data_IF_328770951570
#
_entry.id   IF_328770951570
#
_cell.length_a   1.000
_cell.length_b   1.000
_cell.length_c   1.000
_cell.angle_alpha   90.00
_cell.angle_beta   90.00
_cell.angle_gamma   90.00
#
_symmetry.space_group_name_H-M   'P 1'
#
loop_
_entity.id
_entity.type
_entity.pdbx_description
1 polymer ?
#
# COMPACT_ATOMS: atom_id res chain seq x y z
N UNK A 1 51.98 -24.55 27.98
CA UNK A 1 52.23 -24.72 26.42
C UNK A 1 50.75 -24.09 26.41
N UNK A 2 51.33 -22.43 25.71
CA UNK A 2 49.97 -21.83 25.21
C UNK A 2 49.90 -21.75 23.61
N UNK A 3 49.22 -22.16 23.19
CA UNK A 3 48.91 -22.07 21.34
C UNK A 3 49.01 -21.36 20.51
N UNK A 4 49.64 -20.37 20.50
CA UNK A 4 49.44 -18.86 19.71
C UNK A 4 48.85 -19.25 18.55
N UNK A 5 47.65 -19.08 18.17
CA UNK A 5 46.94 -18.73 17.05
C UNK A 5 46.72 -17.50 16.09
N UNK A 6 48.25 -17.16 16.40
CA UNK A 6 48.69 -16.07 15.26
C UNK A 6 48.46 -16.41 14.14
N UNK A 7 47.41 -16.80 13.12
CA UNK A 7 46.75 -16.88 11.91
C UNK A 7 46.89 -15.25 11.36
N UNK A 8 47.45 -15.06 10.25
CA UNK A 8 46.89 -14.22 9.70
C UNK A 8 45.68 -14.45 8.56
N UNK A 9 44.60 -13.56 8.72
CA UNK A 9 43.50 -13.72 8.17
C UNK A 9 43.61 -13.92 6.42
N UNK A 10 43.54 -14.93 6.27
CA UNK A 10 43.58 -15.35 4.45
C UNK A 10 42.80 -14.47 3.66
N UNK A 11 42.74 -13.79 2.88
CA UNK A 11 42.19 -13.12 1.69
C UNK A 11 41.06 -13.15 1.53
N UNK A 12 40.17 -14.90 1.67
CA UNK A 12 39.11 -14.70 1.37
C UNK A 12 38.24 -14.48 2.91
N UNK A 13 38.60 -14.50 4.15
CA UNK A 13 37.82 -14.23 5.10
C UNK A 13 37.95 -12.70 5.49
N UNK A 14 38.73 -11.60 4.67
CA UNK A 14 38.67 -10.34 4.50
C UNK A 14 37.50 -10.30 3.37
N UNK A 15 37.55 -10.49 2.45
CA UNK A 15 36.39 -10.65 1.22
C UNK A 15 34.62 -10.80 1.91
N UNK A 16 34.74 -12.14 2.49
CA UNK A 16 33.75 -12.41 3.44
C UNK A 16 33.34 -11.39 4.33
N UNK A 17 34.13 -11.08 5.26
CA UNK A 17 34.15 -9.73 6.50
C UNK A 17 33.51 -8.69 5.66
N UNK A 18 34.09 -8.28 4.11
CA UNK A 18 33.86 -6.96 3.71
C UNK A 18 32.19 -6.98 2.98
N UNK A 19 31.79 -8.05 2.63
CA UNK A 19 30.70 -8.24 1.93
C UNK A 19 29.31 -8.52 3.00
N UNK A 20 30.00 -8.99 3.86
CA UNK A 20 28.70 -8.95 4.97
C UNK A 20 27.78 -8.01 5.29
N UNK A 21 28.52 -6.66 5.60
CA UNK A 21 27.83 -5.49 5.22
C UNK A 21 26.72 -5.21 3.48
N UNK A 22 27.09 -5.58 2.49
CA UNK A 22 26.83 -5.32 1.47
C UNK A 22 25.15 -6.17 1.60
N UNK A 23 25.57 -7.33 1.83
CA UNK A 23 24.65 -8.58 1.70
C UNK A 23 23.27 -7.99 2.42
N UNK A 24 23.80 -7.94 3.96
CA UNK A 24 22.94 -7.08 4.86
C UNK A 24 21.94 -5.98 4.42
N UNK A 25 22.87 -4.94 3.64
CA UNK A 25 22.22 -3.93 3.19
C UNK A 25 20.84 -4.27 2.43
N UNK A 26 21.47 -5.21 1.05
CA UNK A 26 20.13 -5.86 0.22
C UNK A 26 19.14 -6.60 1.09
N UNK A 27 19.28 -7.10 1.74
CA UNK A 27 18.65 -8.13 2.25
C UNK A 27 17.65 -6.96 2.88
N UNK A 28 17.98 -5.92 3.84
CA UNK A 28 16.71 -5.05 4.59
C UNK A 28 16.29 -4.18 3.43
N UNK A 29 16.83 -3.99 2.76
CA UNK A 29 16.26 -3.05 1.33
C UNK A 29 15.36 -3.96 0.53
N UNK A 30 15.35 -5.11 0.26
CA UNK A 30 14.46 -6.20 -0.33
C UNK A 30 13.25 -6.34 0.72
N UNK A 31 13.60 -6.26 2.00
CA UNK A 31 12.41 -6.59 3.08
C UNK A 31 12.16 -5.56 3.02
N UNK A 32 12.26 -4.02 3.51
CA UNK A 32 11.71 -2.80 3.38
C UNK A 32 11.02 -2.57 1.71
N UNK A 33 11.39 -2.85 0.63
CA UNK A 33 10.81 -3.19 -0.38
C UNK A 33 8.95 -3.96 -0.69
N UNK A 34 9.60 -4.73 -0.18
CA UNK A 34 8.30 -6.21 -0.21
C UNK A 34 7.51 -5.75 0.99
N UNK A 35 7.76 -4.94 2.39
CA UNK A 35 6.85 -4.28 3.59
C UNK A 35 6.15 -3.04 2.12
N UNK A 36 6.57 -2.36 2.00
CA UNK A 36 6.03 -1.11 1.43
C UNK A 36 4.83 -1.43 0.04
N UNK A 37 5.32 -2.60 -0.81
CA UNK A 37 4.65 -3.29 -1.98
C UNK A 37 3.50 -3.91 -0.59
N UNK A 38 3.63 -4.89 0.14
CA UNK A 38 2.44 -4.98 0.74
C UNK A 38 1.37 -4.15 1.16
N UNK A 39 1.55 -2.95 1.69
CA UNK A 39 0.78 -2.15 1.96
C UNK A 39 0.40 -1.34 0.73
N UNK A 40 0.51 -1.40 -0.32
CA UNK A 40 0.14 -0.59 -1.52
C UNK A 40 -0.42 -1.47 -2.44
N UNK A 41 -0.29 -3.23 -2.50
CA UNK A 41 -1.27 -3.93 -3.03
C UNK A 41 -2.90 -3.79 -2.90
N UNK A 42 -3.72 -4.01 -3.58
CA UNK A 42 -5.05 -3.96 -2.63
C UNK A 42 -5.29 -5.34 -2.22
N UNK A 43 -5.57 -5.62 -1.35
CA UNK A 43 -5.73 -7.73 -0.81
C UNK A 43 -6.61 -8.53 -1.94
N UNK A 44 -6.13 -9.37 -2.05
CA UNK A 44 -7.34 -10.54 -2.89
C UNK A 44 -7.46 -11.49 -1.80
N UNK A 45 -8.47 -11.85 -1.61
CA UNK A 45 -9.00 -13.47 -1.01
C UNK A 45 -9.07 -14.31 -1.64
N UNK A 46 -8.04 -15.58 -1.97
CA UNK A 46 -8.37 -16.68 -2.56
C UNK A 46 -9.22 -17.94 -2.27
N UNK A 47 -9.50 -18.63 -2.80
CA UNK A 47 -10.40 -19.88 -2.70
C UNK A 47 -9.37 -21.03 -2.09
N UNK A 48 -9.41 -21.97 -1.56
CA UNK A 48 -9.15 -23.32 -1.23
C UNK A 48 -8.52 -23.70 -2.61
N UNK A 49 -8.70 -23.53 -3.77
CA UNK A 49 -8.36 -24.01 -5.01
C UNK A 49 -7.06 -23.14 -5.73
N UNK A 50 -6.94 -21.76 -4.58
CA UNK A 50 -6.01 -20.98 -5.28
C UNK A 50 -6.83 -19.66 -6.13
N UNK A 51 -8.36 -19.76 -6.28
CA UNK A 51 -8.68 -19.31 -7.50
C UNK A 51 -9.14 -17.71 -6.98
N UNK A 52 -8.86 -16.30 -7.37
CA UNK A 52 -9.61 -14.98 -6.78
C UNK A 52 -10.91 -14.98 -6.29
N UNK A 53 -11.27 -15.24 -5.04
CA UNK A 53 -12.82 -14.94 -5.18
C UNK A 53 -13.16 -13.70 -4.70
N UNK A 54 -13.00 -12.98 -4.16
CA UNK A 54 -12.92 -11.56 -3.55
C UNK A 54 -12.53 -10.87 -3.68
N UNK A 55 -11.94 -9.39 -3.89
CA UNK A 55 -11.15 -8.57 -4.35
C UNK A 55 -11.47 -7.57 -2.65
N UNK A 56 -10.19 -6.76 -2.15
CA UNK A 56 -10.80 -5.51 -1.24
C UNK A 56 -11.46 -4.77 -1.78
N UNK A 57 -13.01 -4.09 -0.76
CA UNK A 57 -13.26 -2.94 -1.21
C UNK A 57 -12.12 -1.73 -1.97
N UNK A 58 -13.03 -1.22 -2.90
CA UNK A 58 -12.15 0.06 -2.65
C UNK A 58 -12.22 1.44 -2.03
N UNK A 59 -13.06 1.45 -1.66
CA UNK A 59 -13.17 2.15 -0.18
C UNK A 59 -11.98 1.82 0.98
N UNK A 60 -12.08 0.40 1.60
CA UNK A 60 -11.50 -0.20 2.20
C UNK A 60 -9.76 0.24 1.60
N UNK A 61 -9.86 0.21 0.52
CA UNK A 61 -8.38 -0.02 0.11
C UNK A 61 -7.67 1.76 -0.11
N UNK A 62 -8.68 2.59 0.20
CA UNK A 62 -8.50 3.99 -0.19
C UNK A 62 -8.12 3.93 1.30
N UNK A 63 -8.78 3.67 2.52
CA UNK A 63 -8.95 3.89 3.79
C UNK A 63 -7.63 3.45 4.29
N UNK A 64 -7.24 2.25 3.58
CA UNK A 64 -5.64 1.83 4.02
C UNK A 64 -5.01 2.43 3.69
N UNK A 65 -5.13 2.88 2.49
CA UNK A 65 -3.69 3.89 1.81
C UNK A 65 -3.44 5.06 2.71
N UNK A 66 -4.74 5.83 3.37
CA UNK A 66 -4.70 7.27 3.89
C UNK A 66 -4.40 6.75 5.28
N UNK A 67 -3.81 5.32 6.01
CA UNK A 67 -2.97 5.18 7.10
C UNK A 67 -4.50 4.63 8.78
N UNK A 68 -5.61 4.16 8.07
CA UNK A 68 -6.48 3.92 8.58
C UNK A 68 -6.50 2.82 8.82
N UNK A 69 -6.24 1.84 10.33
CA UNK A 69 -5.86 0.42 10.38
C UNK A 69 -7.60 -0.08 10.39
N UNK A 70 -8.90 0.60 10.79
CA UNK A 70 -9.83 0.24 10.57
C UNK A 70 -10.62 1.05 9.79
N UNK A 71 -11.38 0.43 9.00
CA UNK A 71 -12.33 1.13 7.92
C UNK A 71 -13.57 1.93 8.62
N UNK A 72 -14.00 1.25 9.99
CA UNK A 72 -14.97 1.82 11.14
C UNK A 72 -14.26 3.37 11.74
N UNK A 73 -13.14 3.60 11.24
CA UNK A 73 -12.25 4.67 11.90
C UNK A 73 -12.98 5.85 11.11
N UNK A 74 -13.60 5.63 9.74
CA UNK A 74 -13.42 6.69 8.72
C UNK A 74 -14.31 6.38 7.76
N UNK A 75 -15.92 5.99 8.42
CA UNK A 75 -16.74 5.74 7.86
C UNK A 75 -17.41 6.64 6.79
N UNK A 76 -17.47 7.87 6.61
CA UNK A 76 -17.45 9.25 5.67
C UNK A 76 -16.50 9.14 4.65
N UNK A 77 -15.19 9.02 4.81
CA UNK A 77 -14.04 8.68 4.04
C UNK A 77 -14.62 7.84 3.43
N UNK A 78 -15.29 6.09 3.71
CA UNK A 78 -15.58 5.39 3.06
C UNK A 78 -16.65 5.09 1.41
N UNK A 79 -17.35 6.22 2.45
CA UNK A 79 -18.56 6.67 1.66
C UNK A 79 -17.71 6.87 0.30
N UNK A 80 -17.34 8.65 0.76
CA UNK A 80 -16.98 9.55 -0.68
C UNK A 80 -16.16 8.71 -1.64
N UNK A 81 -15.43 7.87 -0.67
CA UNK A 81 -14.46 7.14 -1.58
C UNK A 81 -15.31 6.09 -2.90
N UNK A 82 -16.24 5.10 -2.23
CA UNK A 82 -17.01 4.57 -2.75
C UNK A 82 -17.73 5.40 -3.86
N UNK A 83 -18.65 6.15 -3.77
CA UNK A 83 -19.26 7.63 -4.56
C UNK A 83 -18.69 8.07 -5.76
N UNK A 84 -16.90 8.32 -5.29
CA UNK A 84 -16.25 8.96 -6.17
C UNK A 84 -15.58 7.99 -7.10
N UNK A 85 -15.62 6.71 -6.49
CA UNK A 85 -15.01 5.37 -8.10
C UNK A 85 -16.76 4.89 -9.25
N UNK A 86 -17.64 5.24 -8.43
CA UNK A 86 -18.73 4.98 -8.99
C UNK A 86 -18.73 6.46 -10.13
N UNK A 87 -18.42 7.61 -10.10
CA UNK A 87 -18.78 9.12 -10.18
C UNK A 87 -19.79 9.03 -10.12
N UNK A 88 -20.36 9.16 -8.94
CA UNK A 88 -21.98 9.73 -8.92
C UNK A 88 -21.70 11.12 -9.01
N UNK A 89 -23.28 11.24 -9.26
CA UNK A 89 -23.51 12.78 -9.26
C UNK A 89 -23.29 13.27 -7.84
N UNK A 90 -22.78 14.76 -8.29
CA UNK A 90 -22.66 15.42 -6.97
C UNK A 90 -21.14 15.15 -5.91
N UNK A 91 -20.96 13.95 -6.33
CA UNK A 91 -19.71 13.06 -5.51
C UNK A 91 -18.37 14.40 -4.76
N UNK A 92 -18.30 14.76 -6.08
CA UNK A 92 -17.27 15.80 -5.40
C UNK A 92 -17.90 17.02 -4.71
N UNK A 93 -18.87 18.09 -5.08
CA UNK A 93 -19.67 18.62 -4.25
C UNK A 93 -19.45 17.94 -2.57
N UNK A 94 -20.05 16.85 -2.78
CA UNK A 94 -19.80 16.19 -1.22
C UNK A 94 -18.39 16.00 -0.46
N UNK A 95 -17.42 15.50 -1.64
CA UNK A 95 -16.08 15.52 -0.52
C UNK A 95 -15.72 16.85 -0.62
N UNK A 96 -15.68 18.32 -1.20
CA UNK A 96 -15.70 19.77 -0.73
C UNK A 96 -16.31 19.87 0.48
N UNK A 97 -17.76 19.47 0.72
CA UNK A 97 -18.53 19.66 1.62
C UNK A 97 -17.64 19.11 3.21
N UNK A 98 -17.28 18.20 2.91
CA UNK A 98 -16.83 17.03 3.83
C UNK A 98 -15.18 18.00 4.69
N UNK A 99 -15.06 18.97 4.11
CA UNK A 99 -14.33 19.51 4.67
C UNK A 99 -14.60 21.21 5.03
N UNK A 100 -15.83 22.02 5.03
CA UNK A 100 -16.48 22.74 5.10
C UNK A 100 -16.07 23.40 6.41
N UNK A 101 -15.81 22.78 7.31
CA UNK A 101 -15.60 23.54 8.80
C UNK A 101 -13.95 23.23 8.64
N UNK A 102 -12.95 23.13 7.53
CA UNK A 102 -11.70 23.30 8.05
C UNK A 102 -11.56 24.28 7.08
N UNK A 103 -10.30 25.47 7.82
CA UNK A 103 -9.59 26.40 7.30
C UNK A 103 -8.96 26.18 5.65
N UNK A 104 -8.69 25.08 5.51
CA UNK A 104 -7.75 24.74 4.09
C UNK A 104 -8.78 23.90 3.47
N UNK A 105 -10.30 24.21 3.49
CA UNK A 105 -10.99 23.14 3.01
C UNK A 105 -10.49 22.68 1.06
N UNK A 106 -10.36 24.20 0.00
CA UNK A 106 -9.60 23.91 -0.78
C UNK A 106 -8.38 22.78 -1.44
N UNK A 107 -7.25 22.98 -0.13
CA UNK A 107 -6.07 22.25 -0.37
C UNK A 107 -6.79 20.47 -0.14
N UNK A 108 -7.34 20.68 0.64
CA UNK A 108 -7.92 19.28 1.74
C UNK A 108 -8.47 18.70 0.59
N UNK A 109 -9.86 19.20 0.21
CA UNK A 109 -10.08 19.05 -1.25
C UNK A 109 -9.08 18.34 -1.96
N UNK A 110 -8.51 19.22 -3.15
CA UNK A 110 -7.34 18.71 -4.08
C UNK A 110 -6.95 17.51 -3.49
N UNK A 111 -5.79 17.92 -2.19
CA UNK A 111 -5.10 16.35 -2.19
C UNK A 111 -6.13 14.66 -1.26
N UNK A 112 -7.24 15.37 -1.61
CA UNK A 112 -8.18 13.98 -1.10
C UNK A 112 -8.25 13.26 -2.65
N UNK A 113 -9.20 13.99 -3.52
CA UNK A 113 -9.00 13.72 -4.76
C UNK A 113 -8.28 13.24 -5.53
N UNK A 114 -6.71 13.91 -5.29
CA UNK A 114 -5.43 13.48 -5.56
C UNK A 114 -5.60 11.91 -5.41
N UNK A 115 -5.39 11.91 -4.06
CA UNK A 115 -5.36 10.71 -3.64
C UNK A 115 -6.41 9.16 -4.04
N UNK A 116 -7.72 9.87 -4.15
CA UNK A 116 -8.85 9.05 -4.92
C UNK A 116 -8.26 8.42 -6.15
N UNK A 117 -7.70 9.50 -7.15
CA UNK A 117 -6.96 9.25 -8.38
C UNK A 117 -6.31 8.31 -8.51
N UNK A 118 -4.88 8.31 -7.51
CA UNK A 118 -3.82 7.50 -7.06
C UNK A 118 -4.16 6.17 -6.90
N UNK A 119 -5.22 6.05 -5.57
CA UNK A 119 -5.85 4.93 -5.55
C UNK A 119 -6.38 4.18 -6.81
N UNK A 120 -7.20 4.93 -7.37
CA UNK A 120 -8.42 4.23 -8.76
C UNK A 120 -7.27 3.67 -9.52
N UNK A 121 -5.96 4.37 -9.92
CA UNK A 121 -5.25 3.55 -10.64
C UNK A 121 -4.34 2.57 -10.40
N UNK A 122 -4.38 2.39 -9.07
CA UNK A 122 -3.19 1.24 -8.52
C UNK A 122 -4.36 0.28 -8.27
N UNK A 123 -5.57 0.57 -7.99
CA UNK A 123 -6.20 -0.63 -7.45
C UNK A 123 -7.10 -1.06 -9.35
N UNK A 124 -7.14 -0.35 -10.05
CA UNK A 124 -7.49 -1.28 -11.80
C UNK A 124 -6.05 -1.23 -11.96
N UNK A 125 -5.19 -1.26 -11.70
CA UNK A 125 -3.36 -1.86 -12.13
C UNK A 125 -3.59 -3.47 -11.47
N UNK A 126 -3.83 -3.41 -10.26
CA UNK A 126 -3.38 -4.41 -9.62
C UNK A 126 -4.43 -5.60 -10.15
N UNK A 127 -6.02 -5.14 -10.37
CA UNK A 127 -7.00 -6.05 -10.51
C UNK A 127 -7.25 -6.01 -12.02
N UNK A 128 -6.75 -5.74 -12.79
CA UNK A 128 -6.69 -5.66 -14.51
C UNK A 128 -7.36 -6.80 -15.11
N UNK A 129 -6.88 -8.23 -14.61
CA UNK A 129 -7.27 -9.80 -14.85
C UNK A 129 -8.48 -9.86 -14.03
N UNK A 130 -9.13 -8.93 -13.32
CA UNK A 130 -9.78 -9.45 -12.67
C UNK A 130 -11.35 -8.33 -13.00
N UNK A 131 -11.43 -7.80 -14.13
CA UNK A 131 -12.33 -6.83 -14.43
C UNK A 131 -13.64 -6.91 -13.75
N UNK A 132 -14.16 -7.99 -13.95
CA UNK A 132 -15.78 -9.06 -13.72
C UNK A 132 -16.02 -8.51 -11.58
N UNK A 133 -14.97 -8.89 -11.43
CA UNK A 133 -15.01 -8.96 -9.95
C UNK A 133 -14.74 -7.45 -9.37
N UNK A 134 -14.51 -6.66 -10.09
CA UNK A 134 -14.54 -5.14 -10.10
C UNK A 134 -15.55 -4.20 -10.44
N UNK A 135 -16.78 -4.79 -11.31
CA UNK A 135 -17.68 -3.81 -11.90
C UNK A 135 -19.03 -4.00 -10.38
N UNK A 136 -18.67 -5.52 -10.35
CA UNK A 136 -19.57 -6.00 -9.24
C UNK A 136 -19.83 -5.40 -7.67
N UNK A 137 -18.44 -4.26 -7.50
CA UNK A 137 -18.36 -3.72 -6.29
C UNK A 137 -19.22 -2.48 -5.93
#
# INVERSE_FOLDING_TARGET
>A
MYKDYNGKPTFTQILLASSLGLVLAAAMHFRLKKLRDQKIVPRVKLSDSGRVEKLEKFSHYVARQLGFKDRRECPHLCKLASEYMRKSEGCEDDIYTFFADEPDADSLFVKLVEEFERCTLSYFGFHWSHAELMISQ
#
